data_IF_433312247495
#
_entry.id   IF_433312247495
#
_cell.length_a   1.000
_cell.length_b   1.000
_cell.length_c   1.000
_cell.angle_alpha   90.00
_cell.angle_beta   90.00
_cell.angle_gamma   90.00
#
_symmetry.space_group_name_H-M   'P 1'
#
loop_
_entity.id
_entity.type
_entity.pdbx_description
1 polymer ?
#
# COMPACT_ATOMS: atom_id res chain seq x y z
N UNK A 1 18.93 2.62 26.01
CA UNK A 1 20.26 2.73 25.33
C UNK A 1 21.72 2.74 25.42
N UNK A 2 22.75 1.71 25.69
CA UNK A 2 23.97 2.24 25.56
C UNK A 2 24.94 3.24 24.71
N UNK A 3 25.78 3.88 24.86
CA UNK A 3 26.62 4.58 24.27
C UNK A 3 26.99 4.17 22.78
N UNK A 4 26.57 4.21 21.96
CA UNK A 4 26.98 3.49 20.50
C UNK A 4 26.00 2.55 20.61
N UNK A 5 24.51 2.68 20.98
CA UNK A 5 23.75 1.67 20.43
C UNK A 5 23.02 2.20 19.04
N UNK A 6 22.60 1.83 18.28
CA UNK A 6 21.79 2.00 17.10
C UNK A 6 20.37 2.20 17.11
N UNK A 7 19.68 3.15 16.89
CA UNK A 7 18.23 3.63 16.26
C UNK A 7 17.81 3.29 15.27
N UNK A 8 17.43 2.37 14.61
CA UNK A 8 16.49 2.16 13.36
C UNK A 8 14.78 2.61 13.43
N UNK A 9 14.39 3.47 12.62
CA UNK A 9 12.52 3.68 12.83
C UNK A 9 12.65 3.18 11.31
N UNK A 10 11.61 2.27 10.76
CA UNK A 10 11.56 1.45 9.57
C UNK A 10 10.03 1.92 9.06
N UNK A 11 9.73 2.04 7.91
CA UNK A 11 8.49 2.05 7.71
C UNK A 11 7.82 2.12 5.97
N UNK A 12 6.53 1.46 5.53
CA UNK A 12 6.46 2.09 4.15
C UNK A 12 5.40 2.45 3.98
N UNK A 13 5.01 3.15 2.78
CA UNK A 13 3.64 3.77 2.88
C UNK A 13 2.85 3.14 1.55
N UNK A 14 2.29 3.49 0.37
CA UNK A 14 1.15 2.49 -0.31
C UNK A 14 2.17 2.29 -1.46
N UNK A 15 1.98 0.93 -1.46
CA UNK A 15 2.58 0.47 -2.91
C UNK A 15 1.60 0.75 -4.53
N UNK A 16 3.22 0.97 -5.59
CA UNK A 16 2.73 0.37 -6.89
C UNK A 16 2.39 -0.77 -6.99
N UNK A 17 1.56 -0.48 -8.45
CA UNK A 17 2.02 -2.08 -9.70
C UNK A 17 2.96 -1.70 -10.84
N UNK A 18 4.00 -1.59 -10.83
CA UNK A 18 5.20 -1.26 -11.27
C UNK A 18 4.63 -1.16 -12.84
N UNK A 19 4.18 -1.66 -13.33
CA UNK A 19 3.88 -2.16 -14.70
C UNK A 19 2.59 -1.63 -15.58
N UNK A 20 2.12 -1.41 -14.32
CA UNK A 20 0.15 -0.97 -14.57
C UNK A 20 -0.27 0.42 -13.73
N UNK A 21 0.48 1.74 -14.87
CA UNK A 21 -0.08 2.69 -13.73
C UNK A 21 -1.53 2.70 -13.72
N UNK A 22 -2.71 2.23 -14.68
CA UNK A 22 -3.47 2.83 -14.50
C UNK A 22 -4.47 2.02 -13.59
N UNK A 23 -3.73 0.74 -13.05
CA UNK A 23 -4.07 0.09 -11.95
C UNK A 23 -3.76 0.93 -10.50
N UNK A 24 -2.70 1.19 -10.33
CA UNK A 24 -1.86 2.14 -9.44
C UNK A 24 -2.68 3.29 -9.20
N UNK A 25 -3.34 4.12 -10.12
CA UNK A 25 -4.33 4.88 -9.94
C UNK A 25 -5.51 4.99 -9.79
N UNK A 26 -5.85 3.89 -9.74
CA UNK A 26 -7.38 3.42 -9.30
C UNK A 26 -6.93 2.93 -7.89
N UNK A 27 -5.77 2.11 -7.45
CA UNK A 27 -5.58 2.19 -5.69
C UNK A 27 -5.62 3.44 -5.15
N UNK A 28 -4.88 4.10 -5.64
CA UNK A 28 -5.08 5.37 -5.06
C UNK A 28 -6.02 6.70 -5.00
N UNK A 29 -7.03 6.28 -5.93
CA UNK A 29 -8.87 6.81 -6.16
C UNK A 29 -9.46 6.35 -4.91
N UNK A 30 -9.21 4.90 -4.32
CA UNK A 30 -9.79 4.10 -3.74
C UNK A 30 -9.49 4.60 -2.06
N UNK A 31 -8.33 4.54 -2.31
CA UNK A 31 -7.89 4.41 -0.58
C UNK A 31 -7.58 5.97 -0.30
N UNK A 32 -7.98 7.30 -1.30
CA UNK A 32 -7.75 8.40 -0.65
C UNK A 32 -8.90 9.15 -0.91
N UNK A 33 -9.67 9.30 -1.98
CA UNK A 33 -11.15 10.13 -1.77
C UNK A 33 -11.52 10.07 -1.02
N UNK A 34 -12.25 11.01 -0.64
CA UNK A 34 -12.87 11.44 0.73
C UNK A 34 -14.52 10.93 0.46
N UNK A 35 -15.21 10.65 -0.69
CA UNK A 35 -16.57 9.99 -0.83
C UNK A 35 -16.73 8.81 0.21
N UNK A 36 -17.77 8.75 1.08
CA UNK A 36 -17.78 7.51 2.01
C UNK A 36 -17.75 6.18 1.97
N UNK A 37 -18.34 6.06 0.26
CA UNK A 37 -18.44 4.83 0.10
C UNK A 37 -16.92 4.13 -0.37
N UNK A 38 -15.57 4.86 -0.43
CA UNK A 38 -14.36 4.54 -0.21
C UNK A 38 -13.94 4.73 0.48
N UNK A 39 -12.12 4.38 0.79
CA UNK A 39 -11.50 4.46 1.82
C UNK A 39 -10.85 5.70 2.58
N UNK A 40 -10.86 6.81 1.75
CA UNK A 40 -9.91 7.87 1.95
C UNK A 40 -10.03 8.57 4.00
N UNK A 41 -11.56 8.40 3.83
CA UNK A 41 -12.28 8.99 5.17
C UNK A 41 -11.88 8.09 6.28
N UNK A 42 -11.24 6.63 6.19
CA UNK A 42 -11.64 5.92 6.98
C UNK A 42 -9.96 5.68 7.84
N UNK A 43 -9.14 6.52 7.20
CA UNK A 43 -7.52 6.34 7.67
C UNK A 43 -7.36 7.37 8.99
N UNK A 44 -6.86 6.71 9.72
CA UNK A 44 -6.67 7.53 11.04
C UNK A 44 -5.46 8.54 11.62
N UNK A 45 -5.65 9.62 11.15
CA UNK A 45 -4.43 10.66 11.52
C UNK A 45 -3.91 11.44 13.16
N UNK A 46 -3.19 11.54 12.88
CA UNK A 46 -2.12 11.88 12.14
C UNK A 46 -0.96 10.81 11.41
N UNK A 47 -1.42 9.52 12.35
CA UNK A 47 -0.66 8.33 11.94
C UNK A 47 -0.28 8.12 10.39
N UNK A 48 -1.62 8.02 9.30
CA UNK A 48 -1.22 8.30 7.85
C UNK A 48 -0.21 9.08 7.44
N UNK A 49 -0.53 10.32 8.09
CA UNK A 49 0.16 11.15 7.21
C UNK A 49 1.46 11.13 7.14
N UNK A 50 2.05 10.40 8.67
CA UNK A 50 3.42 9.96 9.06
C UNK A 50 3.75 9.60 8.03
N UNK A 51 3.36 8.06 7.67
CA UNK A 51 3.83 6.99 7.14
C UNK A 51 3.74 7.55 5.69
N UNK A 52 2.86 8.31 5.08
CA UNK A 52 2.93 8.56 3.57
C UNK A 52 4.22 9.66 3.60
N UNK A 53 4.21 10.44 4.47
CA UNK A 53 5.74 11.55 4.20
C UNK A 53 6.97 10.45 4.92
N UNK A 54 6.55 9.16 4.74
CA UNK A 54 8.60 8.42 4.61
C UNK A 54 9.33 8.42 5.94
N UNK A 55 8.14 9.22 7.07
CA UNK A 55 8.71 8.91 8.74
C UNK A 55 9.01 10.15 8.97
N UNK A 56 9.37 11.31 7.82
CA UNK A 56 9.32 12.84 8.43
C UNK A 56 9.42 13.42 9.34
N UNK A 57 8.59 13.30 9.95
CA UNK A 57 8.04 13.39 11.24
C UNK A 57 8.83 12.81 12.34
N UNK A 58 9.55 11.19 12.33
CA UNK A 58 10.55 11.07 12.76
C UNK A 58 11.88 11.81 12.89
N UNK A 59 12.37 12.71 13.77
CA UNK A 59 13.59 13.26 14.01
C UNK A 59 14.64 12.96 15.75
N UNK A 60 15.29 12.54 15.01
CA UNK A 60 15.87 12.02 16.36
C UNK A 60 16.46 13.25 16.95
N UNK A 61 16.40 13.65 18.12
CA UNK A 61 17.25 14.25 18.79
C UNK A 61 18.99 14.97 18.90
N UNK A 62 19.01 15.50 18.20
CA UNK A 62 20.61 15.90 18.11
C UNK A 62 21.27 15.70 19.37
N UNK A 63 20.75 16.50 20.58
CA UNK A 63 21.61 15.97 21.67
C UNK A 63 21.63 14.97 22.52
N UNK A 64 20.85 13.65 21.51
CA UNK A 64 21.15 12.53 22.29
C UNK A 64 21.65 11.34 21.77
N UNK A 65 21.83 11.77 19.90
CA UNK A 65 21.78 11.06 18.62
C UNK A 65 22.29 11.78 17.65
N UNK A 66 23.64 10.82 17.16
CA UNK A 66 24.46 11.55 16.22
C UNK A 66 23.90 10.48 14.61
N UNK A 67 25.21 10.79 14.07
CA UNK A 67 25.50 9.87 12.54
C UNK A 67 23.93 9.71 12.47
N UNK A 68 23.18 10.52 12.25
CA UNK A 68 21.06 10.49 11.52
C UNK A 68 21.73 10.21 9.94
N UNK A 69 21.01 9.26 9.75
CA UNK A 69 20.81 9.04 7.81
C UNK A 69 19.59 8.69 7.89
N UNK A 70 19.18 9.07 7.24
CA UNK A 70 17.97 8.47 5.98
C UNK A 70 17.75 8.05 4.91
N UNK A 71 17.13 7.14 4.38
CA UNK A 71 17.18 6.80 3.12
C UNK A 71 15.87 6.44 2.89
N UNK A 72 15.70 6.83 2.13
CA UNK A 72 14.22 6.99 1.19
C UNK A 72 14.11 6.41 -0.06
N UNK A 73 12.76 5.87 -0.51
CA UNK A 73 12.37 5.24 -1.88
C UNK A 73 11.00 5.94 -2.35
N UNK A 74 11.10 6.33 -3.42
CA UNK A 74 9.73 6.58 -4.46
C UNK A 74 9.40 5.15 -4.92
N UNK A 75 8.53 4.78 -5.07
CA UNK A 75 8.17 3.69 -6.16
C UNK A 75 8.05 4.88 -7.76
N UNK A 76 7.59 4.28 -8.47
CA UNK A 76 7.45 4.60 -10.07
C UNK A 76 6.79 3.44 -10.73
N UNK A 77 5.88 3.48 -11.82
CA UNK A 77 5.39 2.43 -12.46
C UNK A 77 5.91 2.54 -13.82
N UNK A 78 7.09 2.91 -14.22
CA UNK A 78 7.80 3.25 -15.53
C UNK A 78 8.72 1.86 -15.52
N UNK A 79 8.44 0.52 -14.38
CA UNK A 79 9.50 -0.47 -14.32
C UNK A 79 9.97 -0.63 -13.58
N UNK A 80 10.44 -2.10 -13.16
CA UNK A 80 11.09 -2.58 -11.71
C UNK A 80 12.34 -1.42 -11.57
N UNK A 81 12.39 -1.01 -10.24
CA UNK A 81 13.62 0.07 -9.77
C UNK A 81 13.61 1.45 -10.42
N UNK A 82 12.64 1.67 -11.34
CA UNK A 82 12.46 2.84 -12.03
C UNK A 82 12.13 4.15 -11.02
N UNK A 83 11.99 3.54 -9.94
CA UNK A 83 11.66 5.01 -8.60
C UNK A 83 12.61 5.78 -8.01
N UNK A 84 12.41 6.75 -7.28
CA UNK A 84 13.99 7.41 -6.75
C UNK A 84 14.10 7.21 -5.38
N UNK A 85 15.78 7.13 -5.28
CA UNK A 85 16.06 6.81 -3.70
C UNK A 85 16.78 5.14 -3.84
N UNK A 86 16.36 4.33 -2.91
CA UNK A 86 17.09 3.50 -2.52
C UNK A 86 15.60 2.41 -2.26
N UNK A 87 15.96 1.25 -3.30
CA UNK A 87 14.98 0.28 -3.06
C UNK A 87 14.95 -0.62 -2.35
N UNK A 88 13.98 -0.57 -1.26
CA UNK A 88 14.29 -2.00 -0.44
C UNK A 88 12.87 -2.71 0.72
N UNK A 89 11.90 -2.48 -0.22
CA UNK A 89 10.52 -2.81 -0.56
C UNK A 89 9.71 -2.90 -0.97
N UNK A 90 9.60 -3.89 -2.26
CA UNK A 90 9.42 -4.88 -3.10
C UNK A 90 8.79 -6.26 -3.35
N UNK A 91 8.04 -6.79 -3.83
CA UNK A 91 7.88 -8.17 -4.16
C UNK A 91 7.28 -8.13 -5.18
N UNK A 92 6.79 -9.34 -5.88
CA UNK A 92 6.42 -10.57 -6.69
C UNK A 92 5.28 -10.95 -6.20
N UNK A 93 3.97 -10.81 -6.44
CA UNK A 93 3.02 -11.50 -5.52
C UNK A 93 1.82 -12.26 -6.94
N UNK A 94 1.14 -12.76 -6.34
CA UNK A 94 -0.45 -12.73 -7.46
C UNK A 94 -1.30 -11.49 -6.84
N UNK A 95 -2.52 -11.23 -7.92
CA UNK A 95 -3.47 -10.24 -7.49
C UNK A 95 -4.43 -11.04 -6.75
N UNK A 96 -4.48 -12.10 -6.63
CA UNK A 96 -5.19 -12.25 -4.95
C UNK A 96 -4.47 -12.55 -3.84
N UNK A 97 -3.42 -12.13 -3.89
CA UNK A 97 -2.47 -12.10 -2.26
C UNK A 97 -2.55 -10.53 -2.54
N UNK A 98 -2.45 -9.91 -3.44
CA UNK A 98 -2.73 -7.85 -3.05
C UNK A 98 -4.44 -7.98 -2.72
N UNK A 99 -5.24 -7.94 -3.52
CA UNK A 99 -6.46 -8.38 -2.79
C UNK A 99 -6.40 -8.66 -1.59
N UNK A 100 -5.80 -9.47 -0.81
CA UNK A 100 -5.92 -9.85 0.77
C UNK A 100 -5.16 -9.07 1.46
N UNK A 101 -4.20 -8.69 0.45
CA UNK A 101 -3.37 -7.76 1.40
C UNK A 101 -3.83 -6.12 1.84
N UNK A 102 -4.60 -5.95 0.76
CA UNK A 102 -5.51 -4.63 0.91
C UNK A 102 -6.76 -5.04 2.08
N UNK A 103 -7.24 -5.57 1.88
CA UNK A 103 -8.04 -6.82 3.12
C UNK A 103 -7.77 -5.86 4.06
N UNK A 104 -5.96 -6.23 4.40
CA UNK A 104 -5.67 -5.79 6.12
C UNK A 104 -5.59 -4.37 6.31
N UNK A 105 -5.95 -3.64 5.27
CA UNK A 105 -5.53 -1.77 5.65
C UNK A 105 -7.04 -1.62 6.64
N UNK A 106 -6.53 -0.77 7.94
CA UNK A 106 -7.01 -0.47 8.84
C UNK A 106 -8.10 0.48 8.10
N UNK A 107 -8.12 1.40 7.33
CA UNK A 107 -9.10 1.88 6.82
C UNK A 107 -9.99 1.33 6.00
N UNK A 108 -9.91 -0.10 5.43
CA UNK A 108 -11.18 -0.91 5.42
C UNK A 108 -11.90 -1.74 6.28
N UNK A 109 -10.90 -1.82 7.73
CA UNK A 109 -11.65 -2.58 8.89
C UNK A 109 -12.42 -1.41 9.32
N UNK A 110 -12.36 -0.34 8.96
CA UNK A 110 -13.36 1.20 9.54
C UNK A 110 -14.40 1.03 8.70
N UNK A 111 -13.57 0.98 7.52
CA UNK A 111 -15.04 1.30 6.44
C UNK A 111 -16.36 0.22 6.52
N UNK A 112 -15.72 -1.22 7.04
CA UNK A 112 -16.54 -2.32 6.73
C UNK A 112 -17.83 -2.45 8.07
N UNK A 113 -17.48 -0.98 9.09
CA UNK A 113 -17.82 -1.33 10.88
C UNK A 113 -19.00 0.01 10.18
N UNK A 114 -19.09 0.86 9.10
CA UNK A 114 -20.14 1.98 8.39
C UNK A 114 -20.64 1.77 7.17
N UNK A 115 -20.44 0.26 6.79
CA UNK A 115 -20.89 -0.33 5.77
C UNK A 115 -21.38 -1.64 5.96
N UNK A 116 -22.03 -2.49 6.95
CA UNK A 116 -21.70 -4.12 7.61
C UNK A 116 -22.45 -4.86 6.57
N UNK A 117 -23.23 -4.45 5.47
CA UNK A 117 -24.09 -5.18 4.33
C UNK A 117 -23.08 -5.10 3.24
N UNK A 118 -22.30 -4.38 3.39
CA UNK A 118 -21.54 -4.51 1.81
C UNK A 118 -20.50 -5.88 1.83
N UNK A 119 -20.77 -6.87 2.16
CA UNK A 119 -20.10 -7.90 2.34
C UNK A 119 -19.38 -8.36 1.00
N UNK A 120 -17.83 -8.74 1.31
CA UNK A 120 -17.34 -9.65 0.49
C UNK A 120 -17.70 -10.58 -0.62
N UNK A 121 -17.77 -10.63 -1.79
CA UNK A 121 -18.13 -11.25 -2.86
C UNK A 121 -17.89 -13.14 -2.49
N UNK A 122 -18.94 -13.83 -2.99
CA UNK A 122 -18.58 -15.14 -2.43
C UNK A 122 -17.44 -15.41 -3.69
N UNK A 123 -16.73 -16.96 -3.64
CA UNK A 123 -15.67 -17.58 -3.67
C UNK A 123 -15.82 -17.92 -5.13
N UNK A 124 -17.28 -17.90 -5.42
CA UNK A 124 -17.72 -18.31 -7.00
C UNK A 124 -18.36 -16.83 -7.57
N UNK A 125 -18.10 -16.02 -7.07
CA UNK A 125 -17.98 -14.24 -7.76
C UNK A 125 -19.85 -14.53 -7.30
N UNK A 126 -20.35 -14.42 -6.42
CA UNK A 126 -21.59 -14.25 -6.18
C UNK A 126 -21.90 -13.00 -5.31
N UNK A 127 -22.81 -12.21 -5.41
CA UNK A 127 -22.78 -10.87 -4.74
C UNK A 127 -22.51 -9.81 -5.23
N UNK A 128 -22.49 -8.76 -4.63
CA UNK A 128 -22.25 -7.50 -5.49
C UNK A 128 -20.50 -7.28 -4.60
N UNK A 129 -20.78 -7.47 -4.02
CA UNK A 129 -18.79 -7.86 -2.97
C UNK A 129 -18.65 -6.11 -2.68
N UNK A 130 -17.80 -5.69 -1.64
CA UNK A 130 -16.89 -4.61 -1.07
C UNK A 130 -16.66 -3.96 -1.64
N UNK A 131 -16.08 -2.94 -1.03
CA UNK A 131 -15.12 -1.35 -1.43
C UNK A 131 -13.75 -1.86 -2.36
N UNK A 132 -13.26 -3.29 -1.92
CA UNK A 132 -11.97 -3.89 -2.67
C UNK A 132 -12.39 -4.62 -3.41
N UNK A 133 -13.27 -5.68 -3.34
CA UNK A 133 -14.34 -5.94 -4.46
C UNK A 133 -14.66 -4.80 -5.87
N UNK A 134 -14.72 -4.04 -5.60
CA UNK A 134 -15.15 -2.97 -6.40
C UNK A 134 -14.05 -2.23 -7.02
N UNK A 135 -12.68 -2.53 -6.05
CA UNK A 135 -11.29 -1.93 -6.57
C UNK A 135 -10.73 -2.94 -7.33
N UNK A 136 -11.03 -4.15 -7.40
CA UNK A 136 -10.72 -5.31 -8.08
C UNK A 136 -11.09 -4.92 -9.59
N UNK A 137 -12.30 -4.92 -9.54
CA UNK A 137 -13.34 -4.98 -10.61
C UNK A 137 -12.58 -3.70 -11.41
N UNK A 138 -12.80 -2.66 -10.62
CA UNK A 138 -11.94 -1.45 -11.99
C UNK A 138 -10.84 -1.41 -12.11
N UNK A 139 -9.85 -1.86 -11.18
CA UNK A 139 -8.55 -2.27 -11.91
C UNK A 139 -8.33 -3.41 -13.08
N UNK A 140 -9.50 -4.65 -13.23
CA UNK A 140 -9.54 -5.32 -14.27
C UNK A 140 -10.22 -5.17 -15.38
N UNK A 141 -10.71 -3.74 -14.97
CA UNK A 141 -11.78 -3.23 -16.51
C UNK A 141 -10.65 -2.00 -17.38
N UNK A 142 -9.77 -1.88 -15.91
CA UNK A 142 -8.95 -0.52 -16.68
C UNK A 142 -7.54 -1.39 -17.35
N UNK A 143 -7.15 -2.20 -16.96
CA UNK A 143 -6.25 -3.72 -17.42
C UNK A 143 -6.13 -4.84 -18.21
N UNK A 144 -5.68 -4.60 -19.29
CA UNK A 144 -6.80 -5.86 -19.81
C UNK A 144 -5.83 -7.23 -19.75
N UNK A 145 -4.61 -6.47 -19.59
CA UNK A 145 -3.34 -7.93 -18.68
C UNK A 145 -4.20 -8.36 -17.27
N UNK A 146 -4.69 -7.47 -16.72
CA UNK A 146 -5.54 -7.81 -14.94
C UNK A 146 -6.37 -8.71 -15.18
N UNK A 147 -7.15 -8.92 -16.48
CA UNK A 147 -8.59 -9.23 -16.65
C UNK A 147 -8.92 -10.17 -15.85
N UNK A 148 -8.16 -11.92 -16.51
CA UNK A 148 -8.13 -12.55 -16.76
C UNK A 148 -8.34 -13.56 -17.81
N UNK A 149 -8.61 -14.91 -18.21
CA UNK A 149 -9.56 -14.96 -19.19
C UNK A 149 -10.86 -15.50 -19.10
N UNK A 150 -11.45 -15.65 -17.95
CA UNK A 150 -12.70 -16.26 -17.34
C UNK A 150 -13.89 -14.78 -17.63
N UNK A 151 -15.14 -15.12 -17.58
CA UNK A 151 -16.09 -14.04 -17.61
C UNK A 151 -15.82 -13.13 -16.22
N UNK A 152 -16.35 -12.19 -16.18
CA UNK A 152 -16.80 -10.98 -14.99
C UNK A 152 -16.69 -11.21 -13.74
N UNK A 153 -17.23 -12.82 -13.35
CA UNK A 153 -16.90 -13.11 -12.32
C UNK A 153 -15.97 -14.56 -11.63
N UNK A 154 -15.54 -14.57 -12.91
CA UNK A 154 -14.48 -15.57 -12.71
C UNK A 154 -12.96 -14.89 -11.53
N UNK A 155 -12.36 -15.96 -11.25
CA UNK A 155 -11.49 -15.51 -10.03
C UNK A 155 -9.87 -16.11 -10.65
N UNK A 156 -9.71 -16.65 -11.76
CA UNK A 156 -8.48 -17.17 -12.51
C UNK A 156 -7.68 -15.73 -12.33
N UNK A 157 -7.98 -14.52 -12.55
CA UNK A 157 -7.59 -13.50 -12.70
C UNK A 157 -6.39 -13.18 -11.27
N UNK A 158 -6.83 -13.69 -9.98
CA UNK A 158 -6.12 -14.00 -8.68
C UNK A 158 -4.81 -14.33 -8.53
N UNK A 159 -4.51 -15.38 -9.80
CA UNK A 159 -3.20 -16.06 -10.23
C UNK A 159 -2.22 -15.20 -10.85
N UNK A 160 -2.81 -14.54 -11.14
CA UNK A 160 -1.81 -13.20 -12.05
C UNK A 160 -0.67 -12.90 -11.56
N UNK A 161 1.09 -12.72 -11.74
CA UNK A 161 1.63 -12.13 -11.16
C UNK A 161 1.72 -10.84 -11.47
N UNK A 162 2.21 -10.41 -10.55
CA UNK A 162 2.39 -8.41 -10.44
C UNK A 162 3.40 -8.26 -10.13
N UNK A 163 4.29 -7.46 -9.80
CA UNK A 163 5.58 -6.91 -9.21
C UNK A 163 4.83 -5.34 -8.45
N UNK A 164 5.14 -5.32 -7.64
CA UNK A 164 4.73 -4.44 -6.64
C UNK A 164 6.44 -3.69 -5.72
N UNK A 165 6.30 -2.37 -5.34
CA UNK A 165 7.29 -1.56 -4.94
C UNK A 165 6.34 -0.67 -4.11
N UNK A 166 7.00 -0.42 -2.94
CA UNK A 166 6.34 0.27 -1.99
C UNK A 166 7.20 1.98 -1.69
N UNK A 167 6.48 2.93 -1.51
CA UNK A 167 7.37 3.94 -0.69
C UNK A 167 8.18 3.30 0.13
N UNK A 168 8.99 3.51 1.05
CA UNK A 168 9.55 3.41 2.12
C UNK A 168 10.71 4.38 2.50
N UNK A 169 10.63 4.15 3.70
CA UNK A 169 11.85 5.26 4.74
C UNK A 169 12.42 3.89 5.69
N UNK A 170 13.58 4.17 6.12
CA UNK A 170 14.48 3.57 7.41
C UNK A 170 15.79 4.84 7.71
N UNK A 171 15.19 5.32 8.81
CA UNK A 171 15.95 6.24 9.75
C UNK A 171 16.85 5.15 10.63
N UNK A 172 18.28 5.89 10.18
CA UNK A 172 19.13 5.27 11.51
C UNK A 172 19.50 6.82 12.18
N UNK A 173 20.01 6.46 13.32
CA UNK A 173 21.14 7.25 14.49
C UNK A 173 21.46 6.20 15.33
N UNK A 174 22.78 6.94 15.99
CA UNK A 174 23.58 6.09 16.93
C UNK A 174 23.42 7.01 17.95
N UNK A 175 23.63 6.15 19.18
CA UNK A 175 23.38 7.06 20.57
C UNK A 175 24.74 7.79 20.77
N UNK A 176 24.79 9.14 21.43
CA UNK A 176 25.92 9.55 22.03
C UNK A 176 26.34 9.05 23.28
N UNK A 177 27.47 8.80 23.96
CA UNK A 177 28.43 8.54 24.81
C UNK A 177 27.63 9.45 26.00
#
# INVERSE_FOLDING_TARGET
>A
MHPGGTLAFWGYKDHVLVSHPKASEIIEHFAYQKDPTLLGSYWQQPGRRIVQEKLRAVVPPAAEWRDITRIEYEPSTQGIGSGQGTRFMSARMTLGAMEEYMRTWSSFHKWQQQFPDQKRRGEDGSGEGDVIDRMMDAIREAEPGLRGEGSRNSVDWKAIEIDVEWGSALVLARKRS
#
